data_IF_912014762763
#
_entry.id   IF_912014762763
#
_cell.length_a   1.000
_cell.length_b   1.000
_cell.length_c   1.000
_cell.angle_alpha   90.00
_cell.angle_beta   90.00
_cell.angle_gamma   90.00
#
_symmetry.space_group_name_H-M   'P 1'
#
loop_
_entity.id
_entity.type
_entity.pdbx_description
1 polymer ?
#
# COMPACT_ATOMS: atom_id res chain seq x y z
N UNK A 1 -77.11 -40.38 -68.51
CA UNK A 1 -76.25 -39.93 -67.37
C UNK A 1 -75.31 -39.77 -66.91
N UNK A 2 -75.15 -38.25 -66.43
CA UNK A 2 -73.97 -37.23 -66.76
C UNK A 2 -73.51 -36.81 -65.32
N UNK A 3 -72.22 -37.70 -64.52
CA UNK A 3 -71.92 -37.57 -63.93
C UNK A 3 -70.56 -35.76 -63.57
N UNK A 4 -70.94 -34.95 -62.80
CA UNK A 4 -70.35 -34.01 -62.51
C UNK A 4 -68.96 -34.01 -61.61
N UNK A 5 -67.80 -33.60 -61.91
CA UNK A 5 -66.72 -33.85 -61.34
C UNK A 5 -66.71 -32.13 -60.70
N UNK A 6 -66.17 -32.00 -59.50
CA UNK A 6 -66.00 -30.95 -58.61
C UNK A 6 -64.92 -30.85 -58.59
N UNK A 7 -64.23 -29.97 -58.67
CA UNK A 7 -62.59 -29.84 -58.61
C UNK A 7 -62.66 -28.81 -57.38
N UNK A 8 -61.58 -29.18 -56.12
CA UNK A 8 -61.13 -28.91 -55.23
C UNK A 8 -59.98 -28.15 -55.14
N UNK A 9 -59.93 -26.64 -54.57
CA UNK A 9 -58.65 -25.89 -54.71
C UNK A 9 -57.87 -26.11 -53.80
N UNK A 10 -56.49 -25.83 -54.54
CA UNK A 10 -55.52 -25.83 -54.18
C UNK A 10 -54.92 -24.62 -52.90
N UNK A 11 -55.23 -25.03 -51.51
CA UNK A 11 -54.55 -23.90 -50.86
C UNK A 11 -53.02 -23.76 -50.52
N UNK A 12 -52.23 -22.98 -51.44
CA UNK A 12 -51.10 -22.37 -51.00
C UNK A 12 -51.26 -21.57 -49.23
N UNK A 13 -50.17 -22.99 -48.94
CA UNK A 13 -49.67 -22.50 -47.38
C UNK A 13 -48.42 -21.43 -47.27
N UNK A 14 -48.08 -20.34 -47.90
CA UNK A 14 -46.95 -19.86 -47.33
C UNK A 14 -46.35 -19.66 -46.40
N UNK A 15 -44.93 -20.26 -46.03
CA UNK A 15 -44.24 -20.24 -44.83
C UNK A 15 -43.19 -19.35 -44.42
N UNK A 16 -43.69 -18.45 -43.74
CA UNK A 16 -43.34 -17.10 -42.90
C UNK A 16 -42.42 -17.79 -42.38
N UNK A 17 -41.05 -17.66 -42.74
CA UNK A 17 -39.99 -17.88 -41.89
C UNK A 17 -39.29 -16.50 -41.34
N UNK A 18 -40.19 -16.37 -40.00
CA UNK A 18 -39.27 -15.62 -39.55
C UNK A 18 -38.11 -15.66 -38.52
N UNK A 19 -36.96 -15.06 -39.08
CA UNK A 19 -35.22 -14.95 -38.69
C UNK A 19 -35.05 -14.32 -37.38
N UNK A 20 -35.07 -14.92 -35.93
CA UNK A 20 -35.55 -14.14 -35.14
C UNK A 20 -33.59 -13.89 -35.24
N UNK A 21 -33.51 -12.92 -34.69
CA UNK A 21 -31.93 -12.02 -34.65
C UNK A 21 -31.72 -12.28 -33.01
N UNK A 22 -31.09 -13.05 -32.60
CA UNK A 22 -30.70 -12.86 -31.30
C UNK A 22 -29.53 -12.49 -31.07
N UNK A 23 -29.70 -10.66 -30.36
CA UNK A 23 -28.34 -9.48 -30.30
C UNK A 23 -27.91 -10.69 -29.03
N UNK A 24 -26.77 -11.06 -28.97
CA UNK A 24 -25.61 -11.69 -28.26
C UNK A 24 -25.42 -9.84 -27.37
N UNK A 25 -25.99 -9.84 -26.03
CA UNK A 25 -25.70 -8.88 -25.01
C UNK A 25 -24.26 -9.01 -24.62
N UNK A 26 -23.25 -8.96 -24.76
CA UNK A 26 -21.89 -9.41 -24.05
C UNK A 26 -22.54 -8.14 -23.01
N UNK A 27 -22.63 -8.53 -21.84
CA UNK A 27 -21.80 -7.51 -20.74
C UNK A 27 -20.40 -7.25 -20.59
N UNK A 28 -20.51 -5.70 -21.18
CA UNK A 28 -18.74 -5.35 -20.96
C UNK A 28 -18.92 -5.54 -19.20
N UNK A 29 -17.78 -6.42 -18.99
CA UNK A 29 -17.48 -5.86 -17.28
C UNK A 29 -16.78 -4.81 -17.21
N UNK A 30 -17.71 -3.84 -16.35
CA UNK A 30 -17.09 -2.33 -16.59
C UNK A 30 -15.69 -2.60 -15.47
N UNK A 31 -14.65 -2.99 -15.47
CA UNK A 31 -13.97 -2.63 -14.50
C UNK A 31 -14.15 -2.15 -13.19
N UNK A 32 -14.90 -1.90 -11.62
CA UNK A 32 -14.99 -1.53 -11.03
C UNK A 32 -13.87 -0.59 -10.42
N UNK A 33 -13.07 0.22 -10.94
CA UNK A 33 -12.10 0.68 -9.69
C UNK A 33 -12.50 0.97 -8.50
N UNK A 34 -12.04 0.00 -7.80
CA UNK A 34 -12.26 -0.40 -6.10
C UNK A 34 -11.81 1.03 -6.06
N UNK A 35 -12.56 1.94 -5.30
CA UNK A 35 -12.40 2.83 -4.45
C UNK A 35 -11.32 2.49 -3.12
N UNK A 36 -10.27 2.84 -3.22
CA UNK A 36 -8.72 2.22 -2.07
C UNK A 36 -9.67 2.68 -1.09
N UNK A 37 -9.72 1.65 0.16
CA UNK A 37 -9.70 1.95 1.26
C UNK A 37 -8.92 2.90 1.90
N UNK A 38 -9.66 3.52 3.36
CA UNK A 38 -8.87 4.57 3.81
C UNK A 38 -7.66 4.49 4.55
N UNK A 39 -7.17 2.83 4.67
CA UNK A 39 -5.42 2.79 4.56
C UNK A 39 -4.86 2.61 3.47
N UNK A 40 -5.06 2.43 3.05
CA UNK A 40 -4.80 2.16 0.95
C UNK A 40 -4.43 3.59 0.70
N UNK A 41 -5.49 4.12 1.12
CA UNK A 41 -5.58 6.24 0.56
C UNK A 41 -4.56 6.97 1.38
N UNK A 42 -4.08 6.37 2.54
CA UNK A 42 -2.88 7.23 3.27
C UNK A 42 -1.70 6.37 2.89
N UNK A 43 -1.54 5.15 2.47
CA UNK A 43 0.08 4.47 1.97
C UNK A 43 0.01 5.25 0.35
N UNK A 44 -0.64 5.14 0.33
CA UNK A 44 -1.17 5.54 -1.37
C UNK A 44 -0.19 6.99 -1.32
N UNK A 45 -0.38 8.10 -0.44
CA UNK A 45 0.10 9.41 -0.70
C UNK A 45 1.84 9.24 0.10
N UNK A 46 1.88 8.02 0.38
CA UNK A 46 3.77 7.49 0.93
C UNK A 46 4.21 7.63 -0.46
N UNK A 47 3.73 6.71 -1.35
CA UNK A 47 4.20 6.10 -2.40
C UNK A 47 5.33 7.27 -3.65
N UNK A 48 6.30 7.11 -3.99
CA UNK A 48 6.85 7.98 -4.86
C UNK A 48 8.81 8.59 -4.67
N UNK A 49 8.94 9.30 -4.84
CA UNK A 49 10.75 9.35 -4.43
C UNK A 49 10.64 10.77 -3.44
N UNK A 50 11.58 10.77 -2.78
CA UNK A 50 11.44 11.60 -1.49
C UNK A 50 13.10 11.72 -1.23
N UNK A 51 13.17 13.21 -0.60
CA UNK A 51 14.79 13.71 0.58
C UNK A 51 14.29 13.41 1.45
N UNK A 52 14.68 12.43 2.07
CA UNK A 52 14.50 12.32 3.73
C UNK A 52 15.58 13.56 4.58
N UNK A 53 15.07 14.37 5.07
CA UNK A 53 16.32 15.60 5.86
C UNK A 53 15.84 15.48 7.64
N UNK A 54 16.69 15.73 8.07
CA UNK A 54 16.61 15.51 9.92
C UNK A 54 17.99 15.48 10.71
N UNK A 55 17.58 14.86 11.64
CA UNK A 55 18.57 14.16 12.57
C UNK A 55 18.39 12.79 12.94
N UNK A 56 19.33 11.58 13.40
CA UNK A 56 19.43 10.83 13.90
C UNK A 56 20.19 10.76 14.89
N UNK A 57 20.03 10.38 15.54
CA UNK A 57 21.01 10.01 16.89
C UNK A 57 22.14 11.42 17.29
N UNK A 58 21.26 12.55 17.34
CA UNK A 58 21.60 14.06 16.96
C UNK A 58 22.38 14.31 16.07
N UNK A 59 22.69 13.68 15.02
CA UNK A 59 23.72 14.02 13.95
C UNK A 59 22.72 14.45 12.65
N UNK A 60 22.77 15.39 12.06
CA UNK A 60 22.02 16.06 11.08
C UNK A 60 22.39 14.90 9.55
N UNK A 61 21.29 14.16 9.13
CA UNK A 61 20.88 13.09 7.92
C UNK A 61 20.07 13.62 7.17
N UNK A 62 20.95 13.36 5.55
CA UNK A 62 20.04 13.04 4.55
C UNK A 62 20.01 11.90 3.54
N UNK A 63 18.84 11.46 3.41
CA UNK A 63 18.94 9.93 3.07
C UNK A 63 17.86 10.15 1.54
N UNK A 64 18.00 9.46 0.69
CA UNK A 64 16.90 9.23 -0.47
C UNK A 64 16.09 7.55 0.11
N UNK A 65 14.78 8.45 -0.33
CA UNK A 65 13.51 7.31 -0.16
C UNK A 65 12.74 6.73 -0.88
N UNK A 66 12.76 5.83 -1.53
CA UNK A 66 11.79 5.45 -2.35
C UNK A 66 10.70 4.45 -2.36
N UNK A 67 9.58 4.75 -2.69
CA UNK A 67 8.68 3.80 -1.82
C UNK A 67 7.55 3.25 -3.02
N UNK A 68 7.04 2.36 -2.87
CA UNK A 68 6.39 2.08 -4.24
C UNK A 68 5.31 0.72 -3.44
N UNK A 69 4.25 0.69 -4.57
CA UNK A 69 3.80 -0.66 -4.51
C UNK A 69 3.93 -2.08 -4.80
N UNK A 70 4.00 -2.71 -3.71
CA UNK A 70 4.50 -4.40 -4.33
C UNK A 70 3.44 -5.60 -4.28
N UNK A 71 3.85 -6.89 -4.72
CA UNK A 71 3.00 -7.67 -4.59
C UNK A 71 1.41 -7.47 -4.72
N UNK A 72 1.41 -7.02 -5.79
CA UNK A 72 -0.29 -6.63 -6.57
C UNK A 72 -0.94 -5.69 -5.28
N UNK A 73 0.25 -4.78 -5.16
CA UNK A 73 -0.50 -3.68 -3.84
C UNK A 73 -0.82 -4.11 -2.90
N UNK A 74 -0.49 -5.18 -2.41
CA UNK A 74 -0.74 -5.65 -0.52
C UNK A 74 0.09 -4.98 0.36
N UNK A 75 1.39 -4.33 -0.15
CA UNK A 75 2.61 -4.22 0.75
C UNK A 75 2.78 -2.73 0.12
N UNK A 76 3.28 -1.66 0.75
CA UNK A 76 4.50 -0.87 0.22
C UNK A 76 5.66 -1.54 0.85
N UNK A 77 6.45 -0.86 0.01
CA UNK A 77 7.90 -1.10 0.32
C UNK A 77 8.34 0.55 0.49
N UNK A 78 9.41 0.28 1.10
CA UNK A 78 10.15 2.04 1.66
C UNK A 78 11.75 0.89 1.15
N UNK A 79 12.47 2.21 0.45
CA UNK A 79 14.10 2.01 0.16
C UNK A 79 14.29 2.96 0.53
N UNK A 80 15.31 3.03 2.00
CA UNK A 80 15.76 4.12 2.33
C UNK A 80 17.46 3.85 2.34
N UNK A 81 17.94 5.09 1.78
CA UNK A 81 19.43 5.02 1.49
C UNK A 81 20.13 6.67 1.92
N UNK A 82 20.80 6.38 2.78
CA UNK A 82 21.93 7.43 3.57
C UNK A 82 22.92 7.84 2.25
N UNK A 83 22.76 9.39 2.00
CA UNK A 83 24.02 10.13 1.09
C UNK A 83 25.18 10.18 2.00
N UNK A 84 25.24 9.84 3.09
CA UNK A 84 26.59 9.48 3.74
C UNK A 84 27.49 8.03 3.57
N UNK A 85 28.50 8.32 3.68
CA UNK A 85 29.50 7.04 3.54
C UNK A 85 29.85 6.35 4.65
N UNK A 86 30.38 5.33 4.85
CA UNK A 86 31.17 4.56 6.26
C UNK A 86 32.40 4.60 5.34
N UNK A 87 33.42 4.20 6.44
CA UNK A 87 34.54 4.34 6.46
C UNK A 87 35.12 3.87 5.39
N UNK A 88 34.35 2.92 4.82
CA UNK A 88 35.33 1.76 3.23
C UNK A 88 35.04 2.70 2.20
N UNK A 89 33.76 3.98 2.14
CA UNK A 89 33.26 4.61 1.24
C UNK A 89 32.03 3.79 0.52
N UNK A 90 31.57 3.01 1.31
CA UNK A 90 30.50 2.20 0.99
C UNK A 90 29.35 2.93 1.24
N UNK A 91 27.88 2.69 1.41
CA UNK A 91 26.26 3.91 1.98
C UNK A 91 26.52 3.11 3.48
N UNK A 92 26.49 4.17 4.25
CA UNK A 92 26.46 4.15 5.58
C UNK A 92 24.97 3.52 6.72
N UNK A 93 24.16 3.81 5.94
CA UNK A 93 23.40 3.18 6.20
C UNK A 93 21.64 3.31 5.28
N UNK A 94 21.64 1.88 4.77
CA UNK A 94 20.27 1.05 4.07
C UNK A 94 19.40 0.34 4.72
N UNK A 95 18.04 0.89 4.28
CA UNK A 95 16.70 0.17 5.16
C UNK A 95 15.86 -0.33 4.08
N UNK A 96 15.18 -1.35 4.04
CA UNK A 96 14.04 -1.88 3.58
C UNK A 96 12.75 -2.40 4.55
N UNK A 97 11.55 -1.36 3.99
CA UNK A 97 10.23 -1.55 5.25
C UNK A 97 9.44 -1.68 4.71
N UNK A 98 8.93 -2.91 5.01
CA UNK A 98 7.58 -3.31 4.38
C UNK A 98 6.18 -2.94 4.98
N UNK A 99 5.75 -2.16 4.62
CA UNK A 99 3.96 -2.03 5.44
C UNK A 99 3.36 -2.69 4.75
N UNK A 100 2.12 -3.20 5.89
CA UNK A 100 0.86 -3.58 5.36
C UNK A 100 -0.85 -3.55 6.17
N UNK A 101 -1.50 -3.06 5.14
CA UNK A 101 -2.75 -3.18 6.09
C UNK A 101 -3.71 -4.55 6.42
N UNK A 102 -3.54 -5.01 8.17
CA UNK A 102 -4.49 -6.44 8.40
C UNK A 102 -6.05 -5.48 8.37
N UNK A 103 -6.63 -5.97 7.39
CA UNK A 103 -7.97 -5.83 7.67
C UNK A 103 -8.77 -6.73 9.03
N UNK A 104 -8.12 -7.70 8.96
CA UNK A 104 -8.79 -8.67 9.87
C UNK A 104 -8.34 -8.33 12.02
N UNK A 105 -7.26 -7.28 11.62
CA UNK A 105 -7.43 -6.55 12.96
C UNK A 105 -7.84 -5.33 13.18
N UNK A 106 -7.76 -4.48 11.82
CA UNK A 106 -7.97 -3.19 11.80
C UNK A 106 -6.78 -2.60 12.31
N UNK A 107 -5.34 -2.96 11.71
CA UNK A 107 -4.27 -2.23 12.12
C UNK A 107 -3.32 -2.34 10.56
N UNK A 108 -2.41 -1.21 10.98
CA UNK A 108 -0.88 -1.87 9.92
C UNK A 108 0.21 -2.45 10.83
N UNK A 109 0.60 -3.22 9.88
CA UNK A 109 1.88 -4.09 10.61
C UNK A 109 2.97 -3.63 9.57
N UNK A 110 4.24 -4.00 10.05
CA UNK A 110 5.41 -3.28 9.44
C UNK A 110 6.92 -4.40 9.88
N UNK A 111 7.46 -4.36 8.95
CA UNK A 111 8.82 -5.40 8.92
C UNK A 111 10.08 -4.28 8.45
N UNK A 112 10.81 -4.39 9.45
CA UNK A 112 12.03 -3.54 9.38
C UNK A 112 13.54 -4.00 9.00
N UNK A 113 13.85 -3.77 7.67
CA UNK A 113 15.43 -4.69 7.45
C UNK A 113 16.09 -3.74 7.19
N UNK A 114 17.22 -3.21 7.83
CA UNK A 114 18.71 -2.76 7.77
C UNK A 114 19.70 -3.58 7.38
N UNK A 115 21.27 -2.51 7.06
CA UNK A 115 21.83 -3.16 7.39
C UNK A 115 22.67 -3.22 8.59
N UNK A 116 22.55 -2.93 9.43
CA UNK A 116 22.67 -3.21 10.83
C UNK A 116 22.03 -4.46 11.67
N UNK A 117 21.47 -5.17 10.53
CA UNK A 117 20.75 -6.48 11.08
C UNK A 117 20.12 -6.55 13.09
N UNK A 118 19.82 -5.01 13.15
CA UNK A 118 19.36 -5.10 14.88
C UNK A 118 17.88 -5.58 14.66
N UNK A 119 17.11 -5.75 13.77
CA UNK A 119 15.41 -6.19 14.08
C UNK A 119 15.44 -7.75 13.54
N UNK A 120 16.96 -8.34 12.58
CA UNK A 120 16.31 -9.54 12.11
C UNK A 120 15.16 -9.93 11.89
N UNK A 121 14.74 -11.47 11.65
CA UNK A 121 13.40 -12.08 11.17
C UNK A 121 12.86 -12.23 12.92
N UNK A 122 13.40 -11.76 13.71
CA UNK A 122 12.43 -11.92 15.57
C UNK A 122 11.51 -11.59 15.37
N UNK A 123 10.08 -11.69 16.11
CA UNK A 123 8.74 -11.21 16.06
C UNK A 123 8.80 -10.05 16.53
N UNK A 124 9.63 -9.71 17.48
CA UNK A 124 9.74 -7.78 18.18
C UNK A 124 10.00 -7.23 16.97
N UNK A 125 10.90 -7.91 15.61
CA UNK A 125 11.23 -6.73 14.72
C UNK A 125 9.78 -6.57 13.39
N UNK A 126 8.67 -6.89 14.48
CA UNK A 126 7.66 -6.45 13.53
C UNK A 126 6.61 -5.48 14.57
N UNK A 127 6.76 -4.27 13.74
CA UNK A 127 5.80 -2.99 14.58
C UNK A 127 4.49 -3.18 14.24
N UNK A 128 3.47 -2.67 14.95
CA UNK A 128 2.10 -2.68 14.87
C UNK A 128 1.89 -1.35 14.98
N UNK A 129 1.14 -0.65 14.33
CA UNK A 129 -0.19 0.65 14.59
C UNK A 129 -1.54 1.08 14.00
N UNK A 130 -2.19 1.04 15.21
CA UNK A 130 -3.57 1.62 14.89
C UNK A 130 -3.51 2.75 13.88
N UNK A 131 -4.74 2.84 13.12
CA UNK A 131 -4.95 4.34 12.65
C UNK A 131 -5.27 5.16 13.26
N UNK A 132 -4.67 6.64 12.79
CA UNK A 132 -4.56 7.85 13.84
C UNK A 132 -5.01 9.08 12.79
N UNK A 133 -5.34 8.89 12.04
CA UNK A 133 -6.18 9.81 10.59
C UNK A 133 -4.71 9.73 9.77
N UNK A 134 -4.35 10.87 9.81
CA UNK A 134 -2.88 11.01 9.03
C UNK A 134 -1.55 10.78 9.62
N UNK A 135 -1.33 9.78 10.58
CA UNK A 135 -0.87 9.23 11.48
C UNK A 135 -0.74 7.35 10.79
N UNK A 136 0.57 7.02 11.01
CA UNK A 136 0.93 5.93 11.67
C UNK A 136 1.90 5.68 12.37
N UNK A 137 1.22 5.51 13.51
CA UNK A 137 2.27 5.44 14.71
C UNK A 137 2.32 3.88 15.45
N UNK A 138 3.57 3.11 14.70
CA UNK A 138 4.12 1.87 14.49
C UNK A 138 4.63 1.31 16.19
N UNK A 139 4.77 0.83 17.07
CA UNK A 139 5.12 0.32 18.10
C UNK A 139 6.14 -0.98 17.82
N UNK A 140 7.15 -0.97 18.19
CA UNK A 140 7.92 -2.37 17.86
C UNK A 140 8.40 -2.47 19.94
N UNK A 141 8.11 -3.89 20.63
CA UNK A 141 8.62 -4.11 21.48
C UNK A 141 9.21 -5.38 21.60
N UNK A 142 10.22 -5.51 22.34
CA UNK A 142 10.31 -6.45 23.02
C UNK A 142 10.12 -7.37 23.82
N UNK A 143 10.40 -8.53 24.96
CA UNK A 143 9.72 -9.45 25.61
C UNK A 143 9.96 -8.56 26.78
N UNK A 144 11.01 -7.64 27.07
CA UNK A 144 11.15 -7.30 28.42
C UNK A 144 10.53 -5.45 28.14
N UNK A 145 9.41 -5.20 27.13
CA UNK A 145 8.69 -4.35 27.29
C UNK A 145 9.77 -3.01 26.59
N UNK A 146 11.10 -3.09 26.25
CA UNK A 146 11.41 -1.77 25.66
C UNK A 146 11.53 -2.07 24.15
N UNK A 147 11.88 -0.73 23.54
CA UNK A 147 11.47 -1.01 22.04
C UNK A 147 11.50 0.45 21.22
N UNK A 148 10.79 0.64 20.33
CA UNK A 148 10.60 1.83 19.69
C UNK A 148 9.39 2.02 19.20
N UNK A 149 9.32 3.35 18.89
CA UNK A 149 8.09 4.25 18.43
C UNK A 149 8.60 5.17 17.27
N UNK A 150 8.05 4.48 16.58
CA UNK A 150 8.05 5.06 15.07
C UNK A 150 6.57 5.83 14.47
N UNK A 151 6.73 7.10 14.08
CA UNK A 151 5.47 7.56 13.83
C UNK A 151 5.76 8.26 12.76
N UNK A 152 4.52 7.78 11.27
CA UNK A 152 4.83 8.83 9.73
C UNK A 152 3.72 9.74 10.05
N UNK A 153 3.53 10.64 9.84
CA UNK A 153 2.25 11.69 9.99
C UNK A 153 2.67 12.66 8.35
N UNK A 154 1.69 12.64 7.72
CA UNK A 154 1.33 13.01 6.72
C UNK A 154 0.90 14.27 6.57
N UNK A 155 1.65 15.59 6.36
CA UNK A 155 1.02 17.13 5.63
C UNK A 155 0.01 17.05 4.55
N UNK A 156 -1.04 17.78 4.64
CA UNK A 156 -1.53 17.52 3.78
C UNK A 156 -1.71 18.38 2.82
N UNK A 157 -1.29 19.88 3.78
CA UNK A 157 -1.07 21.25 2.92
C UNK A 157 0.21 21.18 2.37
N UNK A 158 1.09 20.64 2.49
CA UNK A 158 2.38 20.33 2.30
C UNK A 158 2.87 19.45 1.23
N UNK A 159 2.26 18.42 1.06
CA UNK A 159 2.82 16.99 0.82
C UNK A 159 3.69 16.68 1.24
N UNK A 160 3.99 16.73 2.46
CA UNK A 160 5.11 16.28 3.28
C UNK A 160 5.40 15.16 4.34
N UNK A 161 5.34 14.49 4.55
CA UNK A 161 5.45 13.56 5.43
C UNK A 161 6.54 14.05 6.83
N UNK A 162 6.23 14.07 7.82
CA UNK A 162 7.33 13.82 9.06
C UNK A 162 7.67 12.15 9.65
N UNK A 163 8.49 12.21 9.98
CA UNK A 163 8.87 10.89 10.33
C UNK A 163 9.77 10.96 11.69
N UNK A 164 9.68 10.68 12.75
CA UNK A 164 10.15 10.57 14.36
C UNK A 164 9.96 9.23 14.72
N UNK A 165 10.99 8.87 15.82
CA UNK A 165 11.30 7.78 16.11
C UNK A 165 11.83 7.81 18.13
N UNK A 166 11.51 7.21 18.82
CA UNK A 166 11.30 7.68 19.98
C UNK A 166 12.31 6.26 20.26
N UNK A 167 13.08 5.86 21.23
CA UNK A 167 13.42 5.06 22.24
C UNK A 167 12.44 4.84 23.34
N UNK A 168 12.00 3.57 23.29
CA UNK A 168 10.84 3.56 24.62
C UNK A 168 11.83 2.25 26.03
N UNK A 169 11.95 2.86 27.26
CA UNK A 169 12.87 1.89 28.13
C UNK A 169 11.55 0.79 28.34
N UNK A 170 11.93 -0.10 29.84
CA UNK A 170 10.69 -0.99 30.21
C UNK A 170 10.10 0.14 31.32
N UNK A 171 10.04 0.94 31.67
CA UNK A 171 9.08 1.87 32.48
C UNK A 171 8.06 3.02 31.22
N UNK A 172 8.21 2.83 30.04
CA UNK A 172 7.54 3.36 28.94
C UNK A 172 8.02 4.90 29.32
N UNK A 173 9.21 5.44 29.14
CA UNK A 173 9.44 6.27 29.16
C UNK A 173 10.56 6.38 27.60
N UNK A 174 9.78 7.54 26.72
CA UNK A 174 9.85 7.76 26.02
C UNK A 174 11.54 8.92 25.68
N UNK A 175 12.04 8.36 24.65
CA UNK A 175 13.31 9.76 24.29
C UNK A 175 13.83 9.66 22.73
N UNK A 176 13.81 10.50 22.25
CA UNK A 176 13.89 11.26 20.91
C UNK A 176 15.27 10.26 20.69
N UNK A 177 14.80 9.69 19.51
CA UNK A 177 16.76 9.21 18.71
C UNK A 177 16.75 9.94 17.21
N UNK A 178 15.26 10.03 16.82
CA UNK A 178 14.81 10.68 15.35
C UNK A 178 14.08 11.54 14.87
N UNK A 179 14.31 12.66 14.37
CA UNK A 179 12.95 14.02 13.65
C UNK A 179 13.61 13.97 12.20
N UNK A 180 12.39 13.61 11.93
CA UNK A 180 12.72 13.67 10.18
C UNK A 180 11.31 14.10 8.90
N UNK A 181 11.98 14.91 7.96
CA UNK A 181 10.88 15.31 7.46
C UNK A 181 11.28 14.72 5.44
N UNK A 182 10.23 14.18 5.13
CA UNK A 182 10.28 13.56 3.91
C UNK A 182 9.53 14.68 2.86
N UNK A 183 10.36 14.87 1.85
CA UNK A 183 9.62 15.91 0.90
C UNK A 183 9.87 15.62 -0.57
N UNK A 184 8.91 15.78 -1.56
CA UNK A 184 9.20 15.25 -2.74
C UNK A 184 10.57 15.28 -3.48
N UNK A 185 11.16 14.56 -4.28
CA UNK A 185 12.12 14.87 -4.93
C UNK A 185 11.59 14.91 -6.59
N UNK A 186 12.27 16.64 -7.12
CA UNK A 186 12.06 17.40 -8.15
C UNK A 186 12.96 16.33 -9.16
#
# INVERSE_FOLDING_TARGET
>A
MTTSAVARPIRARCLFVTLAFTSLIVPVARAQSQALSAPDALLDKMTGHWVMTGTIGKKPATHDVDVDWVLKREYIRIHEVSRDKDASGGIAYEAWIYIVWDAKKGEYAVMWLDNTAATNFAAEGVGHAKPDGDRIPFIFKDAEGTGIHTTFAYDRAKDTWSWTIDNLNTSGKSSSFAKLTLTRRK
#
